data_IF_525406376142
#
_entry.id   IF_525406376142
#
_cell.length_a   1.000
_cell.length_b   1.000
_cell.length_c   1.000
_cell.angle_alpha   90.00
_cell.angle_beta   90.00
_cell.angle_gamma   90.00
#
_symmetry.space_group_name_H-M   'P 1'
#
loop_
_entity.id
_entity.type
_entity.pdbx_description
1 polymer ?
#
# COMPACT_ATOMS: atom_id res chain seq x y z
N UNK A 1 -5.50 -6.49 15.59
CA UNK A 1 -5.44 -5.40 15.34
C UNK A 1 -4.01 -4.83 14.74
N UNK A 2 -3.39 -4.90 13.82
CA UNK A 2 -2.33 -4.22 13.37
C UNK A 2 -2.57 -2.67 12.82
N UNK A 3 -1.59 -1.80 12.75
CA UNK A 3 -1.46 -0.15 12.44
C UNK A 3 -0.18 0.03 11.62
N UNK A 4 -0.70 0.17 10.44
CA UNK A 4 1.01 0.12 9.89
C UNK A 4 1.01 1.25 8.53
N UNK A 5 2.01 2.45 9.14
CA UNK A 5 1.91 3.46 8.57
C UNK A 5 2.83 3.41 6.98
N UNK A 6 2.34 3.47 5.97
CA UNK A 6 2.83 3.54 4.81
C UNK A 6 4.07 3.97 4.05
N UNK A 7 4.01 5.03 4.33
CA UNK A 7 5.47 5.57 4.14
C UNK A 7 6.81 4.94 4.95
N UNK A 8 6.31 5.25 6.31
CA UNK A 8 7.01 4.25 7.51
C UNK A 8 7.42 2.77 6.78
N UNK A 9 6.94 1.65 6.82
CA UNK A 9 6.88 0.70 6.49
C UNK A 9 8.10 0.33 5.02
N UNK A 10 7.91 1.28 3.99
CA UNK A 10 8.70 1.47 2.55
C UNK A 10 9.88 1.80 3.22
N UNK A 11 9.96 2.61 4.22
CA UNK A 11 11.55 3.04 4.52
C UNK A 11 12.10 2.37 5.03
N UNK A 12 10.96 1.35 6.47
CA UNK A 12 12.00 0.55 7.34
C UNK A 12 12.45 -0.89 6.09
N UNK A 13 11.63 -1.47 5.06
CA UNK A 13 12.15 -2.56 4.53
C UNK A 13 13.51 -1.82 3.62
N UNK A 14 13.44 -0.96 3.11
CA UNK A 14 14.96 -0.56 2.34
C UNK A 14 15.93 -0.73 3.26
N UNK A 15 15.67 -0.55 4.60
CA UNK A 15 17.11 -0.88 5.41
C UNK A 15 16.96 -2.36 6.12
N UNK A 16 15.72 -2.98 5.17
CA UNK A 16 16.17 -4.14 5.35
C UNK A 16 16.99 -5.26 4.34
N UNK A 17 17.01 -4.61 3.31
CA UNK A 17 17.65 -5.70 2.15
C UNK A 17 19.06 -6.39 2.37
N UNK A 18 19.68 -6.20 3.62
CA UNK A 18 20.73 -6.85 4.00
C UNK A 18 20.18 -8.47 5.06
N UNK A 19 18.53 -8.06 4.85
CA UNK A 19 18.06 -9.66 5.58
C UNK A 19 17.13 -9.70 5.40
N UNK A 20 17.15 -10.45 4.29
CA UNK A 20 15.76 -11.44 3.65
C UNK A 20 14.99 -11.56 4.33
N UNK A 21 15.47 -12.90 5.34
CA UNK A 21 14.69 -13.48 6.51
C UNK A 21 13.84 -12.84 7.41
N UNK A 22 14.83 -11.14 7.95
CA UNK A 22 13.59 -10.87 8.46
C UNK A 22 12.36 -9.97 7.97
N UNK A 23 12.86 -9.62 6.79
CA UNK A 23 12.33 -8.68 5.83
C UNK A 23 10.52 -9.67 5.35
N UNK A 24 10.93 -10.94 5.00
CA UNK A 24 9.87 -11.70 4.56
C UNK A 24 9.07 -12.09 6.11
N UNK A 25 9.76 -12.29 7.12
CA UNK A 25 8.76 -12.06 8.40
C UNK A 25 7.75 -11.18 8.58
N UNK A 26 8.67 -9.89 8.53
CA UNK A 26 7.76 -8.98 8.90
C UNK A 26 6.78 -8.78 7.41
N UNK A 27 7.04 -8.97 6.54
CA UNK A 27 5.53 -8.69 5.49
C UNK A 27 4.68 -10.05 5.66
N UNK A 28 4.86 -11.36 6.23
CA UNK A 28 4.54 -12.65 6.22
C UNK A 28 3.13 -11.97 7.54
N UNK A 29 3.74 -11.00 8.35
CA UNK A 29 2.64 -10.50 9.86
C UNK A 29 1.72 -9.76 9.02
N UNK A 30 2.21 -9.04 8.33
CA UNK A 30 1.45 -7.81 7.77
C UNK A 30 -0.04 -8.43 6.79
N UNK A 31 0.78 -9.71 6.13
CA UNK A 31 -0.57 -10.36 5.04
C UNK A 31 -1.55 -10.82 5.92
N UNK A 32 -1.04 -11.50 7.08
CA UNK A 32 -2.19 -12.76 7.73
C UNK A 32 -3.10 -11.94 9.16
N UNK A 33 -2.46 -10.69 9.42
CA UNK A 33 -3.03 -10.48 10.55
C UNK A 33 -4.60 -10.10 10.78
N UNK A 34 -5.41 -10.62 11.27
CA UNK A 34 -6.46 -10.33 11.19
C UNK A 34 -7.17 -9.37 10.78
N UNK A 35 -6.82 -7.61 11.76
CA UNK A 35 -7.31 -6.83 11.01
C UNK A 35 -6.15 -5.98 10.78
N UNK A 36 -5.76 -5.15 9.45
CA UNK A 36 -5.08 -4.17 9.53
C UNK A 36 -5.25 -2.85 9.09
N UNK A 37 -4.59 -2.11 9.72
CA UNK A 37 -5.03 -0.76 8.75
C UNK A 37 -3.32 -0.15 8.18
N UNK A 38 -4.02 0.23 6.91
CA UNK A 38 -2.80 0.92 6.24
C UNK A 38 -2.60 1.88 6.03
N UNK A 39 -2.03 3.06 7.20
CA UNK A 39 -1.86 4.31 7.09
C UNK A 39 -1.59 5.30 6.01
N UNK A 40 -1.70 6.16 5.31
CA UNK A 40 -1.58 7.54 4.34
C UNK A 40 -0.84 6.35 3.43
N UNK A 41 -1.56 5.27 2.87
CA UNK A 41 -1.09 4.32 1.53
C UNK A 41 -1.21 5.89 0.14
N UNK A 42 -0.21 5.79 0.04
CA UNK A 42 0.22 6.55 -1.57
C UNK A 42 1.06 7.84 -1.04
N UNK A 43 1.59 8.02 0.35
CA UNK A 43 2.30 9.03 1.02
C UNK A 43 3.58 8.52 0.92
N UNK A 44 3.94 7.29 0.60
CA UNK A 44 5.49 6.60 0.66
C UNK A 44 6.04 7.15 -0.99
N UNK A 45 7.47 6.76 -1.02
CA UNK A 45 7.77 6.81 -2.10
C UNK A 45 7.90 5.90 -3.46
N UNK A 46 7.23 5.98 -4.12
CA UNK A 46 6.48 5.50 -5.31
C UNK A 46 7.56 4.74 -6.41
N UNK A 47 8.00 2.99 -6.31
CA UNK A 47 8.69 2.73 -6.85
C UNK A 47 8.27 1.43 -7.38
N UNK A 48 8.98 1.01 -8.36
CA UNK A 48 8.09 -0.33 -9.36
C UNK A 48 8.04 -1.25 -8.03
N UNK A 49 9.44 -1.51 -7.14
CA UNK A 49 10.05 -1.97 -6.21
C UNK A 49 8.81 -1.80 -4.78
N UNK A 50 8.36 -1.01 -4.18
CA UNK A 50 7.32 -0.66 -3.75
C UNK A 50 5.48 -1.06 -3.84
N UNK A 51 4.94 -0.29 -5.44
CA UNK A 51 4.32 -0.97 -5.91
C UNK A 51 3.84 -2.32 -6.03
N UNK A 52 4.87 -2.95 -6.78
CA UNK A 52 4.74 -4.61 -7.21
C UNK A 52 4.94 -5.12 -6.29
N UNK A 53 6.24 -5.15 -5.35
CA UNK A 53 6.68 -6.34 -5.21
C UNK A 53 6.47 -6.62 -3.20
N UNK A 54 5.85 -4.87 -2.94
CA UNK A 54 5.31 -4.99 -1.23
C UNK A 54 4.05 -4.52 -1.12
N UNK A 55 3.56 -3.76 -1.74
CA UNK A 55 2.21 -3.26 -1.57
C UNK A 55 0.93 -4.55 -2.48
N UNK A 56 1.27 -4.64 -3.53
CA UNK A 56 0.29 -5.78 -4.66
C UNK A 56 0.19 -7.16 -4.29
N UNK A 57 1.45 -7.77 -3.33
CA UNK A 57 1.65 -8.92 -2.79
C UNK A 57 0.86 -9.01 -1.05
N UNK A 58 0.94 -7.84 -0.64
CA UNK A 58 0.07 -7.58 0.84
C UNK A 58 -1.54 -7.66 0.53
N UNK A 59 -1.84 -6.99 -0.49
CA UNK A 59 -3.19 -7.13 -0.96
C UNK A 59 -3.46 -7.82 -1.19
N UNK A 60 -3.17 -9.07 -2.55
CA UNK A 60 -3.34 -9.95 -2.74
C UNK A 60 -3.44 -11.27 -1.51
N UNK A 61 -2.69 -10.90 -1.17
CA UNK A 61 -2.60 -11.73 0.52
C UNK A 61 -3.93 -11.86 1.02
N UNK A 62 -4.13 -10.39 1.51
CA UNK A 62 -4.83 -10.24 2.42
C UNK A 62 -6.51 -10.25 1.92
N UNK A 63 -6.78 -10.06 0.57
CA UNK A 63 -7.86 -10.96 -0.70
C UNK A 63 -7.96 -12.30 -0.19
N UNK A 64 -6.67 -12.77 -1.02
CA UNK A 64 -7.01 -14.60 -0.76
C UNK A 64 -7.71 -15.02 0.61
N UNK A 65 -6.84 -14.59 1.58
CA UNK A 65 -7.46 -14.95 2.82
C UNK A 65 -8.81 -14.21 3.57
N UNK A 66 -9.23 -13.35 2.85
CA UNK A 66 -10.45 -12.71 2.85
C UNK A 66 -10.31 -11.77 4.87
N UNK A 67 -9.07 -10.72 4.59
CA UNK A 67 -9.00 -10.46 5.81
C UNK A 67 -9.43 -8.53 5.94
N UNK A 68 -9.55 -8.37 6.93
CA UNK A 68 -10.16 -7.30 6.86
C UNK A 68 -9.25 -6.36 6.84
N UNK A 69 -9.45 -4.70 5.44
CA UNK A 69 -8.13 -3.94 5.65
C UNK A 69 -8.59 -3.25 5.41
N UNK A 70 -8.00 -1.63 6.59
CA UNK A 70 -8.92 -0.37 6.21
C UNK A 70 -7.42 0.16 5.63
N UNK A 71 -8.14 1.35 4.98
CA UNK A 71 -6.98 2.16 4.35
C UNK A 71 -7.39 3.68 4.70
N UNK A 72 -6.41 4.60 5.12
CA UNK A 72 -6.27 5.63 5.05
C UNK A 72 -5.57 6.55 3.92
N UNK A 73 -5.83 7.24 3.81
CA UNK A 73 -4.98 8.47 2.47
C UNK A 73 -4.97 9.80 2.31
N UNK A 74 -3.94 10.46 1.75
CA UNK A 74 -4.25 11.96 2.01
C UNK A 74 -4.88 12.30 0.53
N UNK A 75 -4.78 11.08 -0.52
CA UNK A 75 -4.75 11.73 -2.22
C UNK A 75 -6.51 10.56 -2.10
N UNK A 76 -6.96 11.29 -3.70
CA UNK A 76 -8.08 10.75 -3.76
C UNK A 76 -7.49 9.67 -5.00
N UNK A 77 -8.49 9.00 -5.26
CA UNK A 77 -8.69 7.55 -6.01
C UNK A 77 -7.79 8.19 -7.28
N UNK A 78 -7.98 9.53 -8.33
CA UNK A 78 -7.48 9.88 -8.81
C UNK A 78 -6.13 9.97 -8.99
N UNK A 79 -6.24 10.90 -8.03
CA UNK A 79 -4.28 10.97 -7.73
C UNK A 79 -3.47 9.77 -7.16
N UNK A 80 -3.69 8.86 -6.17
CA UNK A 80 -3.92 7.61 -6.34
C UNK A 80 -3.14 7.13 -7.71
N UNK A 81 -4.02 7.01 -8.17
CA UNK A 81 -3.73 6.22 -9.95
C UNK A 81 -2.58 6.94 -10.26
N UNK A 82 -2.73 7.91 -10.53
CA UNK A 82 -1.66 8.67 -11.38
C UNK A 82 -0.27 9.08 -10.18
N UNK A 83 -0.10 8.80 -9.43
CA UNK A 83 1.30 8.64 -8.48
C UNK A 83 1.36 7.35 -9.07
N UNK A 84 0.73 6.18 -8.39
CA UNK A 84 1.10 4.75 -9.04
C UNK A 84 1.49 4.35 -10.13
N UNK A 85 1.00 4.99 -11.32
CA UNK A 85 1.58 5.13 -12.71
C UNK A 85 2.79 5.56 -12.89
N UNK A 86 3.24 6.28 -12.05
CA UNK A 86 4.50 7.00 -12.53
C UNK A 86 5.67 6.35 -11.99
N UNK A 87 5.60 5.12 -11.07
CA UNK A 87 6.66 4.43 -10.78
C UNK A 87 7.93 5.11 -9.77
N UNK A 88 8.85 4.82 -11.03
CA UNK A 88 9.75 5.49 -10.57
C UNK A 88 10.30 6.54 -11.56
N UNK A 89 9.19 7.23 -12.47
CA UNK A 89 9.26 8.46 -12.90
C UNK A 89 9.96 8.35 -14.69
N UNK A 90 9.99 7.09 -14.67
CA UNK A 90 10.64 7.32 -15.93
C UNK A 90 9.16 7.14 -17.07
N UNK A 91 8.81 6.46 -17.03
CA UNK A 91 7.68 5.72 -17.47
C UNK A 91 6.24 5.46 -16.98
N UNK A 92 4.93 5.68 -17.42
CA UNK A 92 3.94 5.60 -16.82
C UNK A 92 3.38 3.77 -17.10
N UNK A 93 2.84 3.77 -15.84
CA UNK A 93 2.72 2.04 -16.25
C UNK A 93 1.29 1.73 -15.00
N UNK A 94 0.34 2.68 -16.08
CA UNK A 94 -1.02 2.79 -15.62
C UNK A 94 -1.77 1.44 -14.93
N UNK A 95 -1.73 0.15 -16.11
CA UNK A 95 -1.84 -0.79 -16.13
C UNK A 95 -1.28 -1.44 -14.08
N UNK A 96 -0.15 -1.08 -14.22
CA UNK A 96 0.62 -1.52 -12.65
C UNK A 96 -0.87 -0.61 -11.14
N UNK A 97 -0.59 0.50 -11.87
CA UNK A 97 -1.65 1.23 -10.84
C UNK A 97 -3.02 0.86 -10.32
N UNK A 98 -3.54 0.30 -11.80
CA UNK A 98 -4.84 -0.08 -11.98
C UNK A 98 -5.21 -1.73 -11.02
N UNK A 99 -4.00 -1.94 -11.06
CA UNK A 99 -4.37 -3.33 -10.14
C UNK A 99 -4.26 -3.43 -8.42
N UNK A 100 -3.32 -1.82 -8.01
CA UNK A 100 -3.53 -1.91 -6.84
C UNK A 100 -4.67 -1.15 -6.25
N UNK A 101 -5.25 -0.02 -7.65
CA UNK A 101 -6.55 0.44 -6.95
C UNK A 101 -7.51 -0.68 -7.12
N UNK A 102 -8.00 -1.76 -7.76
CA UNK A 102 -8.45 -3.04 -7.85
C UNK A 102 -8.84 -3.42 -6.64
N UNK A 103 -7.29 -3.86 -6.35
CA UNK A 103 -7.45 -4.45 -4.82
C UNK A 103 -8.16 -3.85 -3.61
N UNK A 104 -7.26 -2.85 -3.50
CA UNK A 104 -8.02 -1.83 -2.47
C UNK A 104 -9.37 -1.75 -2.95
N UNK A 105 -9.96 -1.74 -3.99
CA UNK A 105 -11.63 -1.46 -4.04
C UNK A 105 -12.13 -2.85 -3.33
N UNK A 106 -11.43 -3.64 -4.31
CA UNK A 106 -11.90 -4.96 -3.41
C UNK A 106 -12.07 -4.98 -1.88
N UNK A 107 -10.98 -4.95 -1.06
CA UNK A 107 -10.78 -5.01 0.17
C UNK A 107 -11.48 -4.20 0.63
N UNK A 108 -11.73 -3.21 0.57
CA UNK A 108 -12.40 -2.20 1.21
C UNK A 108 -13.86 -1.85 0.62
N UNK A 109 -14.80 -1.30 0.85
CA UNK A 109 -16.15 -0.66 0.69
C UNK A 109 -15.70 0.94 0.45
N UNK A 110 -14.94 1.51 1.53
CA UNK A 110 -14.75 3.06 0.92
C UNK A 110 -13.29 3.43 1.71
N UNK A 111 -12.65 3.61 1.06
CA UNK A 111 -11.52 4.91 1.92
C UNK A 111 -11.29 6.19 2.16
N UNK A 112 -10.79 5.75 3.63
CA UNK A 112 -10.81 7.58 4.10
C UNK A 112 -9.85 8.58 3.53
N UNK A 113 -10.28 9.57 3.22
CA UNK A 113 -9.54 10.68 2.59
C UNK A 113 -8.90 11.50 3.15
N UNK A 114 -7.84 11.92 3.66
CA UNK A 114 -7.64 13.17 4.56
C UNK A 114 -7.08 14.07 3.84
N UNK A 115 -6.41 15.11 4.96
CA UNK A 115 -6.08 16.13 4.37
C UNK A 115 -7.21 17.28 3.78
N UNK A 116 -8.06 17.02 2.97
CA UNK A 116 -9.12 17.45 2.31
C UNK A 116 -9.81 18.21 3.54
N UNK A 117 -10.67 17.58 4.64
CA UNK A 117 -11.16 17.80 5.13
C UNK A 117 -10.82 18.74 6.40
N UNK A 118 -9.40 19.08 6.27
CA UNK A 118 -8.71 19.69 7.62
C UNK A 118 -8.04 20.78 6.80
N UNK A 119 -8.06 21.06 5.56
CA UNK A 119 -7.85 22.04 5.14
C UNK A 119 -8.29 23.22 5.18
N UNK A 120 -8.72 23.12 5.93
CA UNK A 120 -9.43 24.37 6.23
C UNK A 120 -9.38 24.84 6.77
#
# INVERSE_FOLDING_TARGET
>A
VSFVNVPKLISDLKMMFQEPLAMEAKLASIRHVDVLVLDDIGGESVTSWSRDDILLPILDGRMEGKKLTIFTSNYRMQELKEKWALGNGKQMEPMAAERLLERISTLSTEIFVKGNSRRK
#
